data_IF_457579315398
#
_entry.id   IF_457579315398
#
_cell.length_a   1.000
_cell.length_b   1.000
_cell.length_c   1.000
_cell.angle_alpha   90.00
_cell.angle_beta   90.00
_cell.angle_gamma   90.00
#
_symmetry.space_group_name_H-M   'P 1'
#
loop_
_entity.id
_entity.type
_entity.pdbx_description
1 polymer ?
#
# COMPACT_ATOMS: atom_id res chain seq x y z
N UNK A 1 -73.19 47.29 -10.05
CA UNK A 1 -74.03 46.68 -11.02
C UNK A 1 -73.77 44.53 -11.10
N UNK A 2 -74.45 44.20 -11.03
CA UNK A 2 -74.29 42.48 -10.81
C UNK A 2 -73.56 42.29 -12.22
N UNK A 3 -73.15 41.10 -12.17
CA UNK A 3 -72.85 39.56 -13.00
C UNK A 3 -72.70 38.88 -12.61
N UNK A 4 -73.65 37.64 -12.06
CA UNK A 4 -73.32 36.33 -11.88
C UNK A 4 -72.63 35.55 -13.37
N UNK A 5 -71.85 34.41 -12.53
CA UNK A 5 -71.11 33.33 -13.84
C UNK A 5 -71.66 32.33 -12.73
N UNK A 6 -72.16 31.64 -13.02
CA UNK A 6 -72.62 29.95 -12.39
C UNK A 6 -71.36 28.81 -13.29
N UNK A 7 -70.75 28.42 -12.57
CA UNK A 7 -69.82 26.97 -12.50
C UNK A 7 -70.52 25.97 -12.83
N UNK A 8 -70.78 25.09 -14.23
CA UNK A 8 -71.23 24.15 -14.25
C UNK A 8 -70.28 23.07 -13.56
N UNK A 9 -70.44 22.43 -12.64
CA UNK A 9 -69.60 20.46 -13.03
C UNK A 9 -70.34 20.03 -13.89
N UNK A 10 -68.87 19.44 -14.62
CA UNK A 10 -69.28 18.48 -15.16
C UNK A 10 -68.69 16.71 -14.62
N UNK A 11 -69.36 15.90 -14.19
CA UNK A 11 -69.66 14.76 -13.66
C UNK A 11 -68.64 14.18 -15.00
N UNK A 12 -66.85 13.70 -14.12
CA UNK A 12 -66.37 12.38 -14.55
C UNK A 12 -66.23 11.16 -14.40
N UNK A 13 -66.89 10.13 -14.77
CA UNK A 13 -66.79 9.41 -15.04
C UNK A 13 -65.49 8.09 -14.43
N UNK A 14 -65.78 7.33 -13.80
CA UNK A 14 -65.09 6.51 -12.93
C UNK A 14 -64.64 5.30 -14.30
N UNK A 15 -63.51 5.41 -14.12
CA UNK A 15 -62.88 4.41 -14.77
C UNK A 15 -61.34 3.64 -14.46
N UNK A 16 -61.03 3.00 -13.86
CA UNK A 16 -60.13 2.42 -13.43
C UNK A 16 -59.26 1.80 -14.59
N UNK A 17 -57.46 2.43 -14.35
CA UNK A 17 -56.90 1.95 -14.87
C UNK A 17 -55.61 1.56 -13.52
N UNK A 18 -55.61 0.38 -13.33
CA UNK A 18 -54.35 -0.57 -12.72
C UNK A 18 -53.10 -0.58 -13.53
N UNK A 19 -51.88 0.74 -13.35
CA UNK A 19 -50.60 0.30 -13.71
C UNK A 19 -50.25 -0.12 -12.44
N UNK A 20 -48.83 -1.18 -13.08
CA UNK A 20 -47.94 -1.66 -12.14
C UNK A 20 -47.04 -0.44 -11.64
N UNK A 21 -46.90 -0.30 -9.76
CA UNK A 21 -45.44 -0.05 -9.94
C UNK A 21 -44.40 -1.03 -9.52
N UNK A 22 -43.84 -0.93 -10.68
CA UNK A 22 -42.93 -1.34 -10.76
C UNK A 22 -41.37 -1.07 -9.81
N UNK A 23 -41.34 -1.95 -8.32
CA UNK A 23 -40.51 -1.60 -7.60
C UNK A 23 -39.16 -1.61 -7.98
N UNK A 24 -38.46 -0.97 -8.28
CA UNK A 24 -37.19 -1.38 -8.86
C UNK A 24 -36.24 -1.51 -7.06
N UNK A 25 -35.99 -2.61 -6.98
CA UNK A 25 -34.74 -2.96 -6.00
C UNK A 25 -33.58 -2.73 -6.17
N UNK A 26 -33.34 -1.49 -5.84
CA UNK A 26 -31.73 -1.18 -5.81
C UNK A 26 -31.05 -1.76 -4.66
N UNK A 27 -30.66 -3.24 -5.09
CA UNK A 27 -29.75 -3.74 -3.69
C UNK A 27 -28.19 -2.96 -4.42
N UNK A 28 -28.22 -2.38 -3.10
CA UNK A 28 -27.05 -1.63 -2.79
C UNK A 28 -26.38 -2.92 -1.98
N UNK A 29 -25.47 -3.58 -3.03
CA UNK A 29 -24.17 -4.53 -2.74
C UNK A 29 -23.64 -3.47 -1.80
N UNK A 30 -23.58 -3.57 -0.53
CA UNK A 30 -22.44 -3.32 0.80
C UNK A 30 -21.59 -3.99 0.28
N UNK A 31 -20.42 -3.70 -0.30
CA UNK A 31 -19.30 -4.10 -0.45
C UNK A 31 -18.69 -4.06 0.95
N UNK A 32 -18.39 -4.84 1.49
CA UNK A 32 -17.46 -4.54 2.65
C UNK A 32 -16.05 -4.35 2.42
N UNK A 33 -16.26 -2.88 2.95
CA UNK A 33 -14.78 -1.90 2.87
C UNK A 33 -13.63 -2.91 3.43
N UNK A 34 -12.99 -3.81 3.06
CA UNK A 34 -11.78 -3.98 3.75
C UNK A 34 -10.84 -2.95 4.26
N UNK A 35 -10.86 -3.32 5.63
CA UNK A 35 -9.76 -2.44 6.07
C UNK A 35 -8.95 -1.60 5.19
N UNK A 36 -8.54 -0.39 5.02
CA UNK A 36 -7.68 0.44 4.18
C UNK A 36 -6.35 0.16 4.28
N UNK A 37 -5.88 -0.66 4.55
CA UNK A 37 -4.40 -1.00 5.01
C UNK A 37 -4.03 -2.15 3.41
N UNK A 38 -4.86 -2.56 2.05
CA UNK A 38 -5.01 -3.30 1.43
C UNK A 38 -5.58 -2.03 0.31
N UNK A 39 -5.75 -0.80 0.41
CA UNK A 39 -6.24 -0.27 -0.40
C UNK A 39 -4.68 0.45 -1.15
N UNK A 40 -4.70 0.34 -2.69
CA UNK A 40 -3.75 1.48 -3.15
C UNK A 40 -3.33 2.28 -2.17
N UNK A 41 -2.54 3.04 -2.43
CA UNK A 41 -1.93 3.96 -1.92
C UNK A 41 -1.01 4.64 -3.17
N UNK A 42 -1.27 6.57 -3.18
CA UNK A 42 -0.46 6.94 -4.34
C UNK A 42 1.31 6.63 -4.00
N UNK A 43 1.94 5.93 -5.54
CA UNK A 43 3.24 6.20 -4.86
C UNK A 43 3.78 4.46 -3.81
N UNK A 44 2.40 3.45 -4.28
CA UNK A 44 2.84 2.34 -3.89
C UNK A 44 3.69 1.45 -4.64
N UNK A 45 4.58 0.94 -4.06
CA UNK A 45 6.27 0.14 -4.48
C UNK A 45 6.31 -1.22 -4.77
N UNK A 46 5.44 -1.80 -6.08
CA UNK A 46 4.98 -3.37 -6.36
C UNK A 46 5.89 -4.14 -6.97
N UNK A 47 6.19 -5.55 -6.82
CA UNK A 47 6.47 -6.82 -7.15
C UNK A 47 5.50 -7.61 -7.50
N UNK A 48 5.65 -8.69 -8.55
CA UNK A 48 4.94 -9.53 -8.80
C UNK A 48 3.31 -9.03 -9.68
N UNK A 49 2.14 -9.76 -9.33
CA UNK A 49 1.15 -9.83 -10.32
C UNK A 49 0.67 -7.92 -10.47
N UNK A 50 0.07 -7.29 -11.25
CA UNK A 50 -0.11 -6.44 -11.99
C UNK A 50 -1.45 -5.91 -10.55
N UNK A 51 -1.56 -4.74 -10.82
CA UNK A 51 -3.06 -3.78 -9.83
C UNK A 51 -4.05 -4.76 -10.11
N UNK A 52 -4.98 -4.65 -9.01
CA UNK A 52 -6.11 -5.54 -9.46
C UNK A 52 -5.81 -7.08 -8.78
N UNK A 53 -4.82 -7.58 -8.41
CA UNK A 53 -5.00 -8.48 -8.43
C UNK A 53 -5.84 -9.28 -7.35
N UNK A 54 -5.89 -10.97 -7.10
CA UNK A 54 -6.54 -11.38 -6.45
C UNK A 54 -6.37 -11.71 -4.70
N UNK A 55 -4.69 -11.65 -4.51
CA UNK A 55 -4.04 -11.43 -3.21
C UNK A 55 -3.34 -10.58 -3.76
N UNK A 56 -3.29 -9.33 -2.53
CA UNK A 56 -2.40 -8.21 -2.20
C UNK A 56 -1.74 -8.49 -0.66
N UNK A 57 -0.41 -8.80 -1.00
CA UNK A 57 0.39 -8.74 0.41
C UNK A 57 0.76 -7.05 0.31
N UNK A 58 1.04 -6.38 1.56
CA UNK A 58 1.17 -5.50 1.95
C UNK A 58 2.65 -6.08 3.07
N UNK A 59 3.41 -4.99 3.33
CA UNK A 59 4.72 -5.49 4.12
C UNK A 59 4.83 -3.80 4.34
N UNK A 60 4.73 -3.11 5.80
CA UNK A 60 5.11 -1.77 6.26
C UNK A 60 6.79 -2.08 6.48
N UNK A 61 7.49 -1.82 6.40
CA UNK A 61 8.96 -1.81 6.94
C UNK A 61 10.00 -0.69 6.52
N UNK A 62 11.32 -0.78 7.52
CA UNK A 62 11.87 0.09 7.26
C UNK A 62 13.36 -0.53 6.91
N UNK A 63 14.23 0.09 6.47
CA UNK A 63 15.94 -0.12 5.94
C UNK A 63 16.71 -0.20 7.17
N UNK A 64 16.10 0.66 8.12
CA UNK A 64 16.85 0.81 9.35
C UNK A 64 16.43 -0.46 10.82
N UNK A 65 15.23 -1.33 10.26
CA UNK A 65 14.59 -1.85 11.09
C UNK A 65 15.30 -3.64 11.27
N UNK A 66 16.13 -4.19 12.31
CA UNK A 66 16.42 -5.29 12.19
C UNK A 66 15.59 -6.52 12.06
N UNK A 67 14.79 -6.18 12.58
CA UNK A 67 13.58 -7.88 12.26
C UNK A 67 13.29 -7.72 11.28
N UNK A 68 13.10 -6.63 10.17
CA UNK A 68 12.92 -6.32 8.91
C UNK A 68 14.08 -6.79 7.81
N UNK A 69 15.18 -6.39 8.46
CA UNK A 69 16.49 -7.36 8.12
C UNK A 69 16.72 -8.65 7.92
N UNK A 70 16.26 -9.30 8.96
CA UNK A 70 15.96 -10.78 9.40
C UNK A 70 15.29 -11.06 8.70
N UNK A 71 13.80 -11.12 8.40
CA UNK A 71 12.66 -11.29 7.42
C UNK A 71 13.20 -11.44 5.89
N UNK A 72 14.11 -9.91 5.06
CA UNK A 72 14.68 -9.96 4.46
C UNK A 72 15.24 -10.98 3.87
N UNK A 73 16.52 -11.63 4.59
CA UNK A 73 17.14 -12.45 4.97
C UNK A 73 16.84 -13.73 5.20
N UNK A 74 15.85 -14.38 5.50
CA UNK A 74 15.28 -15.53 5.47
C UNK A 74 14.26 -15.95 5.31
N UNK A 75 13.47 -15.32 5.20
CA UNK A 75 11.69 -15.41 4.78
C UNK A 75 11.63 -15.38 3.39
N UNK A 76 11.95 -13.49 2.87
CA UNK A 76 11.69 -13.12 1.39
C UNK A 76 12.10 -14.32 0.38
N UNK A 77 13.76 -14.83 0.03
CA UNK A 77 14.43 -15.40 -1.28
C UNK A 77 12.72 -16.40 -1.33
N UNK A 78 12.53 -17.33 -0.39
CA UNK A 78 11.59 -18.19 -0.79
C UNK A 78 9.96 -17.67 -0.89
N UNK A 79 9.90 -17.02 -0.05
CA UNK A 79 8.28 -15.96 -0.20
C UNK A 79 8.33 -15.48 -1.75
N UNK A 80 9.06 -15.01 -2.53
CA UNK A 80 9.58 -14.06 -3.32
C UNK A 80 9.70 -15.04 -4.80
N UNK A 81 10.50 -16.46 -4.63
CA UNK A 81 10.21 -17.41 -5.57
C UNK A 81 9.07 -17.88 -5.33
N UNK A 82 8.32 -18.41 -4.37
CA UNK A 82 6.85 -18.76 -4.33
C UNK A 82 5.19 -18.11 -4.96
N UNK A 83 5.82 -16.76 -4.24
CA UNK A 83 4.51 -16.28 -4.72
C UNK A 83 4.68 -14.87 -5.79
N UNK A 84 5.70 -14.33 -5.40
CA UNK A 84 5.98 -12.62 -6.20
C UNK A 84 6.71 -13.24 -7.82
N UNK A 85 7.67 -13.90 -8.07
CA UNK A 85 7.87 -14.47 -9.45
C UNK A 85 7.01 -15.38 -10.12
N UNK A 86 5.97 -16.01 -9.60
CA UNK A 86 5.07 -16.33 -9.94
C UNK A 86 3.70 -15.55 -10.62
N UNK A 87 4.28 -14.73 -9.88
CA UNK A 87 2.81 -13.79 -10.06
C UNK A 87 1.26 -14.75 -9.49
N UNK A 88 1.72 -15.06 -8.21
CA UNK A 88 0.19 -15.46 -7.72
C UNK A 88 -0.17 -14.46 -6.74
N UNK A 89 0.64 -13.44 -6.21
CA UNK A 89 0.19 -12.18 -5.53
C UNK A 89 0.58 -10.90 -6.02
N UNK A 90 0.42 -9.95 -5.85
CA UNK A 90 1.01 -8.53 -5.42
C UNK A 90 1.85 -7.82 -4.72
N UNK A 91 2.64 -7.65 -4.42
CA UNK A 91 3.55 -7.29 -3.47
C UNK A 91 4.06 -5.96 -3.27
N UNK A 92 3.38 -5.50 -2.04
CA UNK A 92 3.43 -4.07 -2.12
C UNK A 92 4.59 -3.67 -1.02
N UNK A 93 5.55 -2.82 -0.58
CA UNK A 93 6.43 -2.65 0.11
C UNK A 93 5.79 -1.20 0.70
N UNK A 94 5.68 -0.91 1.97
CA UNK A 94 4.96 0.95 2.22
C UNK A 94 5.75 1.45 3.61
N UNK A 95 6.75 2.07 2.79
CA UNK A 95 7.76 2.74 4.00
C UNK A 95 7.25 2.86 5.22
N UNK A 96 7.82 2.91 6.29
CA UNK A 96 7.49 3.08 7.89
C UNK A 96 8.51 3.24 8.57
N UNK A 97 9.42 4.71 8.47
CA UNK A 97 10.71 4.47 9.06
C UNK A 97 10.70 4.50 10.20
N UNK A 98 11.91 3.56 11.10
CA UNK A 98 12.58 3.67 12.01
C UNK A 98 13.47 3.95 12.76
N UNK A 99 14.23 4.35 13.85
CA UNK A 99 14.66 4.92 14.39
C UNK A 99 16.86 4.38 13.87
N UNK A 100 17.68 4.69 13.51
CA UNK A 100 17.25 6.17 13.43
C UNK A 100 16.16 6.92 12.28
N UNK A 101 15.68 7.32 12.57
CA UNK A 101 14.74 8.00 11.57
C UNK A 101 15.08 8.52 10.33
N UNK A 102 16.33 9.23 10.10
CA UNK A 102 16.87 10.53 9.25
C UNK A 102 17.65 9.76 8.24
N UNK A 103 17.80 8.47 8.86
CA UNK A 103 18.40 7.33 7.83
C UNK A 103 17.73 6.34 7.02
N UNK A 104 16.32 6.23 7.59
CA UNK A 104 15.32 5.31 6.70
C UNK A 104 14.98 5.97 5.88
N UNK A 105 14.64 7.44 6.65
CA UNK A 105 14.07 8.64 5.10
C UNK A 105 15.28 8.71 4.44
N UNK A 106 16.39 9.37 4.60
CA UNK A 106 17.13 9.38 3.59
C UNK A 106 17.41 8.17 2.57
N UNK A 107 17.40 7.00 2.87
CA UNK A 107 17.39 5.61 2.51
C UNK A 107 16.24 5.47 1.54
N UNK A 108 14.97 5.35 1.89
CA UNK A 108 13.95 5.82 1.22
C UNK A 108 13.74 6.59 -0.13
N UNK A 109 14.02 7.89 0.39
CA UNK A 109 14.23 9.00 -0.72
C UNK A 109 15.38 8.93 -1.84
N UNK A 110 16.08 8.60 -1.34
CA UNK A 110 17.01 7.70 -2.51
C UNK A 110 16.77 6.67 -3.32
N UNK A 111 16.00 5.80 -2.54
CA UNK A 111 15.69 4.41 -3.34
C UNK A 111 14.53 4.79 -4.41
N UNK A 112 13.65 5.50 -4.06
CA UNK A 112 12.62 6.21 -4.93
C UNK A 112 12.98 7.50 -6.12
N UNK A 113 14.14 7.84 -5.94
CA UNK A 113 14.85 9.21 -6.67
C UNK A 113 15.31 8.11 -7.77
N UNK A 114 16.49 7.15 -7.06
CA UNK A 114 16.65 6.17 -8.52
C UNK A 114 15.62 5.34 -9.20
N UNK A 115 14.77 5.82 -8.98
CA UNK A 115 13.53 5.35 -9.73
C UNK A 115 13.04 3.71 -9.56
N UNK A 116 11.82 3.08 -9.91
CA UNK A 116 11.06 2.54 -9.69
C UNK A 116 12.01 0.84 -9.77
N UNK A 117 12.46 0.64 -11.24
CA UNK A 117 13.24 -0.37 -11.65
C UNK A 117 14.27 -0.35 -10.46
N UNK A 118 15.08 0.49 -9.52
CA UNK A 118 16.02 0.37 -8.78
C UNK A 118 15.37 0.39 -7.21
N UNK A 119 14.50 0.74 -6.88
CA UNK A 119 13.65 1.23 -5.59
C UNK A 119 14.16 -0.05 -4.86
N UNK A 120 13.72 -1.43 -5.04
CA UNK A 120 13.78 -2.60 -4.30
C UNK A 120 14.95 -3.25 -4.25
N UNK A 121 15.86 -3.41 -5.17
CA UNK A 121 17.02 -3.60 -5.13
C UNK A 121 18.27 -2.73 -3.96
N UNK A 122 17.76 -1.35 -3.98
CA UNK A 122 18.27 -0.61 -3.27
C UNK A 122 18.00 -0.93 -2.20
N UNK A 123 16.54 -0.80 -1.77
CA UNK A 123 15.88 -1.22 -0.01
C UNK A 123 16.92 -2.17 0.60
N UNK A 124 16.89 -3.53 -0.50
CA UNK A 124 17.06 -5.19 -0.02
C UNK A 124 18.49 -4.76 0.29
N UNK A 125 19.65 -3.87 -0.81
CA UNK A 125 20.36 -3.77 -0.09
C UNK A 125 21.33 -2.96 1.20
N UNK A 126 20.31 -1.93 1.42
CA UNK A 126 20.12 -0.95 2.37
C UNK A 126 19.90 -2.12 3.63
N UNK A 127 18.87 -2.66 3.54
CA UNK A 127 18.45 -3.81 4.55
C UNK A 127 19.86 -4.61 5.39
N UNK A 128 20.17 -5.29 3.92
CA UNK A 128 21.24 -6.56 4.29
C UNK A 128 22.82 -5.54 4.74
N UNK A 129 22.75 -4.49 4.35
CA UNK A 129 24.10 -3.40 4.64
C UNK A 129 23.94 -3.01 6.35
N UNK A 130 22.81 -3.06 7.13
CA UNK A 130 22.33 -2.38 8.49
C UNK A 130 23.85 -3.04 9.33
N UNK A 131 24.18 -4.02 9.34
CA UNK A 131 25.50 -4.29 10.12
C UNK A 131 26.70 -3.23 10.08
N UNK A 132 26.99 -3.17 8.77
CA UNK A 132 27.75 -2.08 8.21
C UNK A 132 27.52 -0.53 8.51
N UNK A 133 26.24 -0.42 8.36
CA UNK A 133 25.38 0.92 9.15
C UNK A 133 25.71 1.49 9.91
N UNK A 134 25.33 0.40 10.96
CA UNK A 134 25.50 0.79 12.34
C UNK A 134 26.78 0.34 13.26
N UNK A 135 27.74 0.24 12.37
CA UNK A 135 29.14 -0.17 12.95
C UNK A 135 29.95 1.06 12.21
N UNK A 136 31.22 0.73 12.43
CA UNK A 136 32.50 1.81 12.39
C UNK A 136 32.02 2.58 11.48
N UNK A 137 31.90 1.77 10.31
CA UNK A 137 31.73 2.69 9.24
C UNK A 137 30.62 3.77 8.90
N UNK A 138 29.41 3.28 9.53
CA UNK A 138 28.24 4.68 9.34
C UNK A 138 27.59 4.85 8.39
N UNK A 139 26.09 5.41 8.71
CA UNK A 139 25.09 5.50 8.10
C UNK A 139 25.38 6.22 6.60
N UNK A 140 26.10 7.41 6.84
CA UNK A 140 26.83 8.40 5.87
C UNK A 140 27.40 7.70 4.36
N UNK A 141 28.22 6.80 5.05
CA UNK A 141 29.42 6.51 4.11
C UNK A 141 28.58 4.54 3.57
N UNK A 142 27.38 4.16 4.25
CA UNK A 142 27.22 3.43 3.58
C UNK A 142 25.55 3.67 2.46
N UNK A 143 25.35 4.81 3.05
CA UNK A 143 24.32 4.88 2.49
C UNK A 143 24.80 5.63 0.62
N UNK A 144 25.64 5.93 0.44
CA UNK A 144 26.77 7.36 -0.34
C UNK A 144 27.18 5.73 -1.09
N UNK A 145 27.70 4.89 -0.72
CA UNK A 145 28.05 3.46 -0.93
C UNK A 145 27.04 2.88 -2.09
N UNK A 146 25.69 2.92 -1.66
CA UNK A 146 24.59 2.13 -2.46
C UNK A 146 24.29 3.31 -3.05
N UNK A 147 24.01 4.38 -3.04
CA UNK A 147 23.31 5.57 -3.77
C UNK A 147 24.73 5.42 -5.12
N UNK A 148 25.78 5.42 -4.74
CA UNK A 148 26.68 4.94 -6.00
C UNK A 148 26.78 3.65 -7.02
N UNK A 149 26.18 2.66 -6.30
CA UNK A 149 26.23 1.09 -6.87
C UNK A 149 24.85 1.56 -7.34
N UNK A 150 23.57 2.09 -7.49
CA UNK A 150 22.43 2.80 -7.94
C UNK A 150 22.68 3.68 -8.96
N UNK A 151 23.92 4.04 -9.18
CA UNK A 151 24.53 4.72 -10.38
C UNK A 151 23.99 6.54 -10.29
N UNK A 152 23.75 6.78 -8.58
CA UNK A 152 23.99 7.95 -8.17
C UNK A 152 24.81 8.90 -7.77
N UNK A 153 25.07 10.03 -8.15
CA UNK A 153 26.77 10.48 -7.60
C UNK A 153 26.15 10.85 -6.47
N UNK A 154 27.29 11.58 -5.65
CA UNK A 154 26.47 12.10 -4.30
C UNK A 154 26.30 14.11 -3.96
N UNK A 155 26.64 14.28 -5.33
CA UNK A 155 25.46 15.84 -5.35
C UNK A 155 23.90 14.98 -5.84
N UNK A 156 23.85 14.26 -6.78
CA UNK A 156 22.74 13.39 -6.82
C UNK A 156 22.11 12.86 -5.75
N UNK A 157 22.33 12.39 -4.84
CA UNK A 157 22.14 11.66 -3.61
C UNK A 157 21.36 12.63 -2.76
N UNK A 158 22.38 13.99 -2.74
CA UNK A 158 22.27 15.19 -1.95
C UNK A 158 20.81 16.19 -1.84
N UNK A 159 20.75 16.04 -3.56
CA UNK A 159 19.76 16.22 -4.25
C UNK A 159 18.06 15.75 -4.18
N UNK A 160 18.73 14.74 -3.70
CA UNK A 160 17.23 13.33 -3.44
C UNK A 160 16.80 13.48 -2.27
N UNK A 161 17.61 13.56 -1.15
CA UNK A 161 17.27 13.52 0.35
C UNK A 161 16.89 14.82 0.86
N UNK A 162 17.32 15.73 -0.19
CA UNK A 162 16.68 16.80 -0.07
C UNK A 162 15.53 18.05 -0.85
N UNK A 163 15.14 17.01 -1.36
CA UNK A 163 13.82 17.23 -1.97
C UNK A 163 12.57 17.47 -1.20
N UNK A 164 11.72 18.55 -0.88
CA UNK A 164 10.80 18.87 -0.41
C UNK A 164 9.45 18.29 -0.82
N UNK A 165 9.29 18.28 -2.09
CA UNK A 165 8.22 17.33 -2.30
C UNK A 165 7.92 15.79 -2.44
N UNK A 166 9.62 15.36 -2.71
CA UNK A 166 9.48 13.37 -2.35
C UNK A 166 9.37 13.71 -0.52
N UNK A 167 9.63 14.15 0.45
CA UNK A 167 9.30 14.52 1.60
C UNK A 167 8.01 14.39 2.19
N UNK A 168 7.71 15.46 1.63
CA UNK A 168 6.08 16.17 1.80
C UNK A 168 5.09 14.50 0.99
N UNK A 169 5.51 13.82 -0.17
CA UNK A 169 5.11 12.45 -0.18
C UNK A 169 5.16 11.56 0.81
N UNK A 170 6.43 11.11 1.49
CA UNK A 170 6.56 10.25 1.90
C UNK A 170 5.84 10.58 3.69
N UNK A 171 5.84 11.87 4.22
CA UNK A 171 5.23 12.04 5.09
C UNK A 171 3.50 11.96 5.15
N UNK A 172 3.05 11.83 3.53
CA UNK A 172 1.80 12.07 3.41
C UNK A 172 1.37 10.39 3.82
N UNK A 173 2.66 9.00 3.01
CA UNK A 173 2.14 8.05 3.15
C UNK A 173 2.67 7.51 4.45
N UNK A 174 3.24 7.96 5.07
CA UNK A 174 3.70 7.32 6.70
C UNK A 174 2.42 7.48 7.53
N UNK A 175 1.58 9.11 7.07
CA UNK A 175 0.47 9.43 7.65
C UNK A 175 -0.56 8.27 7.73
N UNK A 176 -0.58 7.79 6.19
CA UNK A 176 -1.80 6.98 5.67
C UNK A 176 -1.46 5.26 6.41
N UNK A 177 -0.17 5.10 6.99
CA UNK A 177 0.18 3.82 7.84
C UNK A 177 -0.32 4.06 9.17
N UNK A 178 -0.19 4.97 9.36
CA UNK A 178 -0.46 5.16 11.09
C UNK A 178 -2.31 5.34 11.20
N UNK A 179 -2.56 6.02 10.26
CA UNK A 179 -4.41 5.99 10.15
C UNK A 179 -4.77 4.90 9.78
N UNK A 180 -3.89 3.88 9.08
CA UNK A 180 -4.62 2.56 9.14
C UNK A 180 -4.09 1.66 10.47
N UNK A 181 -3.88 2.23 11.25
CA UNK A 181 -3.36 1.22 12.87
C UNK A 181 -2.00 0.53 12.81
N UNK A 182 -1.50 1.30 11.79
CA UNK A 182 0.51 0.96 11.80
C UNK A 182 0.99 1.31 12.99
N UNK A 183 1.52 0.41 13.46
CA UNK A 183 2.56 1.18 15.00
C UNK A 183 3.65 0.41 14.99
N UNK A 184 4.33 0.03 13.82
CA UNK A 184 5.66 -0.98 13.75
C UNK A 184 6.02 -1.97 13.16
N UNK A 185 7.47 -2.43 12.78
CA UNK A 185 7.77 -3.07 11.61
C UNK A 185 8.67 -4.51 12.03
N UNK A 186 8.51 -5.31 11.19
CA UNK A 186 7.64 -5.53 10.15
C UNK A 186 6.22 -5.74 10.25
N UNK A 187 5.47 -4.85 9.92
CA UNK A 187 3.78 -5.80 9.67
C UNK A 187 3.18 -6.35 8.36
N UNK A 188 2.93 -7.03 7.98
CA UNK A 188 2.35 -7.80 7.02
C UNK A 188 0.72 -7.53 7.23
N UNK A 189 0.19 -7.31 6.05
CA UNK A 189 -1.51 -7.40 5.63
C UNK A 189 -1.35 -8.58 4.36
N UNK A 190 -2.57 -9.11 4.70
CA UNK A 190 -3.20 -10.24 3.15
C UNK A 190 -4.24 -9.90 2.96
N UNK A 191 -5.30 -8.82 1.75
CA UNK A 191 -5.94 -8.12 1.45
C UNK A 191 -6.76 -7.28 2.40
N UNK A 192 -5.43 -6.72 3.52
CA UNK A 192 -6.11 -5.96 4.18
C UNK A 192 -5.87 -6.36 5.73
N UNK A 193 -6.14 -7.65 5.55
CA UNK A 193 -5.97 -8.17 7.14
C UNK A 193 -4.47 -8.61 7.81
N UNK A 194 -4.80 -8.20 9.02
CA UNK A 194 -3.07 -8.39 9.74
C UNK A 194 -2.91 -9.57 9.98
N UNK A 195 -1.44 -9.99 9.45
CA UNK A 195 -0.75 -11.57 9.86
C UNK A 195 0.22 -11.17 10.81
N UNK A 196 -0.32 -12.41 11.90
CA UNK A 196 0.36 -11.95 13.72
C UNK A 196 1.68 -12.25 13.25
N UNK A 197 1.94 -13.22 12.45
CA UNK A 197 2.87 -13.87 12.48
C UNK A 197 3.66 -13.48 11.16
N UNK A 198 4.68 -13.51 10.58
CA UNK A 198 4.99 -12.73 9.44
C UNK A 198 6.48 -14.24 9.00
N UNK A 199 5.93 -15.76 9.62
CA UNK A 199 6.94 -16.64 8.90
C UNK A 199 6.31 -17.04 7.60
N UNK A 200 6.89 -18.02 6.65
CA UNK A 200 6.62 -18.08 5.54
C UNK A 200 5.22 -18.90 5.93
N UNK A 201 5.05 -19.74 6.74
CA UNK A 201 4.10 -21.12 7.21
C UNK A 201 3.27 -20.11 7.20
N UNK A 202 3.05 -18.98 8.63
CA UNK A 202 1.98 -18.54 8.44
C UNK A 202 1.13 -17.34 7.20
N UNK A 203 2.36 -16.85 6.64
CA UNK A 203 2.13 -15.49 5.10
C UNK A 203 1.37 -16.76 4.23
N UNK A 204 1.99 -17.96 3.94
CA UNK A 204 1.87 -18.93 2.99
C UNK A 204 -0.24 -19.58 3.45
N UNK A 205 -0.33 -19.81 4.78
CA UNK A 205 -1.89 -19.85 5.10
C UNK A 205 -2.76 -19.10 5.01
N UNK A 206 -2.51 -18.00 5.18
CA UNK A 206 -3.53 -16.57 4.65
C UNK A 206 -3.02 -16.66 3.06
N UNK A 207 -2.33 -16.83 2.53
CA UNK A 207 -2.37 -15.91 0.98
C UNK A 207 -3.17 -17.24 0.40
N UNK A 208 -2.63 -18.23 0.46
CA UNK A 208 -3.07 -19.69 -0.21
C UNK A 208 -4.49 -20.07 0.53
N UNK A 209 -5.27 -19.43 1.85
CA UNK A 209 -6.50 -19.37 1.48
C UNK A 209 -7.31 -18.02 0.61
N UNK A 210 -6.70 -17.20 0.95
CA UNK A 210 -7.22 -15.88 -0.25
C UNK A 210 -7.26 -16.53 -1.43
N UNK A 211 -6.33 -16.87 -2.07
CA UNK A 211 -6.39 -17.57 -3.50
C UNK A 211 -7.29 -18.60 -3.53
N UNK A 212 -7.91 -19.25 -2.62
CA UNK A 212 -8.87 -20.17 -2.61
C UNK A 212 -10.17 -19.46 -2.82
N UNK A 213 -10.74 -18.85 -2.11
CA UNK A 213 -11.75 -17.76 -1.46
C UNK A 213 -11.83 -17.17 -3.15
N UNK A 214 -11.63 -17.04 -3.96
CA UNK A 214 -12.19 -16.93 -5.37
C UNK A 214 -12.41 -17.39 -6.56
#
# INVERSE_FOLDING_TARGET
>A
MRADGRFKFASMSRRAAVTGAALAAITVLAGCSGSGASNPVEGDMAKGAAEGAKVTVVEYASVTCGACAAWQSQVWPEFKAKYVDTNQVRFVFREFPTAPEPVAVAGFLMARCAGPDRYFPIVEELMASQAEMFGPTGPRTVLLRVANGAGLSEEQFQACVTDEAAIQAMDARIKSALDAGITGTPTFMVNGERVADPSLETLSTAIDAALAAG
#
